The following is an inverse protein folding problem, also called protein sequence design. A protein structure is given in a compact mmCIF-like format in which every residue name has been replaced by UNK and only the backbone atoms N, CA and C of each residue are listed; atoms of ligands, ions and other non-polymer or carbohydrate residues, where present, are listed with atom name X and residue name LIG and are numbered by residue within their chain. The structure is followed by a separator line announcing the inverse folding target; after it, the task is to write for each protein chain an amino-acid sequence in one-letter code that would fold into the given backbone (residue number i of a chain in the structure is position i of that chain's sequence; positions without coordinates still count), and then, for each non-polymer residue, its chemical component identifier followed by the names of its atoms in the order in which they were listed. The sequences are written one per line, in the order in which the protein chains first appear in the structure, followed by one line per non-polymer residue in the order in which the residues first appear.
data_IF_542966886773
#
_entry.id   IF_542966886773
#
_cell.length_a   1.000
_cell.length_b   1.000
_cell.length_c   1.000
_cell.angle_alpha   90.00
_cell.angle_beta   90.00
_cell.angle_gamma   90.00
#
_symmetry.space_group_name_H-M   'P 1'
#
loop_
_entity.id
_entity.type
_entity.pdbx_description
1 polymer ?
#
# COMPACT_ATOMS: atom_id res chain seq x y z
N UNK A 1 -10.87 8.71 4.71
CA UNK A 1 -11.70 7.30 4.99
C UNK A 1 -11.36 6.57 3.83
N UNK A 2 -10.57 5.54 4.15
CA UNK A 2 -10.14 4.26 3.27
C UNK A 2 -11.40 3.75 2.75
N UNK A 3 -11.91 2.94 1.98
CA UNK A 3 -12.98 2.02 1.53
C UNK A 3 -12.55 0.67 1.91
N UNK A 4 -13.63 0.32 2.55
CA UNK A 4 -13.62 -1.22 2.67
C UNK A 4 -12.90 -2.21 1.50
N UNK A 5 -12.60 -3.18 2.05
CA UNK A 5 -11.78 -3.75 0.39
C UNK A 5 -13.10 -4.45 0.09
N UNK A 6 -13.24 -4.24 -1.46
CA UNK A 6 -14.28 -4.98 -2.41
C UNK A 6 -13.87 -6.57 -2.90
N UNK A 7 -14.74 -7.34 -3.26
CA UNK A 7 -14.41 -8.23 -4.36
C UNK A 7 -13.72 -7.63 -5.59
N UNK A 8 -12.78 -8.68 -5.94
CA UNK A 8 -12.04 -8.58 -7.77
C UNK A 8 -13.02 -8.92 -8.48
N UNK A 9 -13.06 -7.53 -9.26
CA UNK A 9 -13.86 -7.68 -10.73
C UNK A 9 -12.56 -8.49 -11.97
N UNK A 10 -13.97 -9.14 -12.66
CA UNK A 10 -13.10 -10.37 -13.41
C UNK A 10 -13.94 -9.80 -14.66
N UNK A 11 -13.52 -10.48 -15.98
CA UNK A 11 -14.27 -10.96 -17.19
C UNK A 11 -15.48 -10.83 -16.96
N UNK A 12 -16.15 -9.59 -18.27
CA UNK A 12 -17.87 -9.47 -17.84
C UNK A 12 -18.31 -8.90 -16.72
N UNK A 13 -17.53 -8.25 -15.58
CA UNK A 13 -18.07 -7.75 -14.53
C UNK A 13 -18.24 -6.35 -15.12
N UNK A 14 -19.44 -5.82 -14.98
CA UNK A 14 -19.90 -4.07 -14.86
C UNK A 14 -18.79 -3.77 -14.97
N UNK A 15 -18.44 -2.05 -15.95
CA UNK A 15 -17.18 -1.32 -16.14
C UNK A 15 -17.90 -0.69 -14.81
N UNK A 16 -16.71 -0.39 -13.82
CA UNK A 16 -17.34 0.95 -12.42
C UNK A 16 -17.46 2.09 -12.87
N UNK A 17 -18.82 2.54 -12.14
CA UNK A 17 -19.35 3.76 -12.01
C UNK A 17 -18.36 5.06 -12.54
N UNK A 18 -18.58 6.70 -12.91
CA UNK A 18 -17.40 7.36 -12.59
C UNK A 18 -17.46 7.51 -11.24
N UNK A 19 -16.20 8.47 -10.99
CA UNK A 19 -15.41 8.92 -9.75
C UNK A 19 -16.27 9.89 -9.33
N UNK A 20 -16.86 9.95 -8.40
CA UNK A 20 -17.58 11.33 -7.52
C UNK A 20 -16.54 12.32 -7.15
N UNK A 21 -17.15 13.14 -7.66
CA UNK A 21 -16.05 14.78 -7.32
C UNK A 21 -15.55 14.73 -6.00
N UNK A 22 -14.11 15.14 -5.98
CA UNK A 22 -13.31 15.03 -5.03
C UNK A 22 -12.84 13.52 -3.95
N UNK A 23 -12.93 12.36 -4.79
CA UNK A 23 -12.81 11.35 -4.77
C UNK A 23 -11.64 10.67 -6.01
N UNK A 24 -10.47 9.99 -5.26
CA UNK A 24 -9.93 9.10 -6.25
C UNK A 24 -10.11 8.02 -5.96
N UNK A 25 -9.91 7.10 -7.39
CA UNK A 25 -10.56 5.41 -7.88
C UNK A 25 -8.78 5.19 -7.50
N UNK A 26 -8.37 4.13 -7.23
CA UNK A 26 -7.22 3.25 -7.20
C UNK A 26 -7.69 1.74 -7.47
N UNK A 27 -7.24 1.48 -8.73
CA UNK A 27 -7.47 0.29 -8.77
C UNK A 27 -6.34 -0.56 -8.44
N UNK A 28 -7.00 -1.90 -7.64
CA UNK A 28 -6.11 -2.03 -6.84
C UNK A 28 -5.69 -4.37 -6.73
N UNK A 29 -5.29 -4.37 -6.73
CA UNK A 29 -5.18 -6.08 -5.89
C UNK A 29 -4.70 -5.86 -4.53
N UNK A 30 -5.78 -7.05 -3.37
CA UNK A 30 -4.96 -6.99 -1.88
C UNK A 30 -3.62 -7.45 -1.52
N UNK A 31 -3.32 -8.64 -2.27
CA UNK A 31 -2.12 -9.22 -1.86
C UNK A 31 -0.77 -8.82 -2.75
N UNK A 32 -1.37 -7.67 -4.37
CA UNK A 32 -0.48 -7.14 -4.43
C UNK A 32 0.81 -6.33 -4.27
N UNK A 33 2.26 -6.68 -4.27
CA UNK A 33 3.42 -5.55 -3.24
C UNK A 33 3.40 -4.12 -3.65
N UNK A 34 3.25 -4.10 -5.34
CA UNK A 34 3.34 -2.89 -5.66
C UNK A 34 1.68 -1.90 -5.84
N UNK A 35 0.83 -2.42 -5.37
CA UNK A 35 -0.79 -1.82 -5.37
C UNK A 35 -0.36 -1.43 -3.50
N UNK A 36 0.09 -2.35 -2.92
CA UNK A 36 0.00 -1.82 -1.39
C UNK A 36 0.58 -0.88 -1.46
N UNK A 37 1.99 -0.55 -1.96
CA UNK A 37 2.78 0.96 -1.86
C UNK A 37 2.14 1.90 -2.02
N UNK A 38 0.94 2.21 -3.25
CA UNK A 38 0.40 3.44 -3.35
C UNK A 38 -0.42 3.65 -2.18
N UNK A 39 -1.62 2.47 -1.64
CA UNK A 39 -2.18 2.39 -0.29
C UNK A 39 -1.73 2.90 0.85
N UNK A 40 -0.40 2.54 1.08
CA UNK A 40 0.55 2.79 1.76
C UNK A 40 0.95 4.49 2.03
N UNK A 41 0.98 5.05 0.59
CA UNK A 41 1.35 5.87 1.10
C UNK A 41 0.13 7.04 1.13
N UNK A 42 -0.96 6.55 0.32
CA UNK A 42 -2.00 7.29 0.19
C UNK A 42 -2.48 7.35 2.03
N UNK A 43 -2.57 6.45 2.60
CA UNK A 43 -2.91 6.40 4.14
C UNK A 43 -1.97 7.14 4.78
N UNK A 44 -0.84 7.10 4.44
CA UNK A 44 0.37 8.43 5.09
C UNK A 44 -0.15 9.86 5.23
N UNK A 45 -0.28 9.58 3.51
CA UNK A 45 -0.84 11.22 3.40
C UNK A 45 -2.05 11.64 3.74
N UNK A 46 -2.74 10.73 3.95
CA UNK A 46 -4.15 10.90 4.77
C UNK A 46 -3.92 11.46 6.35
N UNK A 47 -3.18 10.93 6.83
CA UNK A 47 -3.05 10.71 7.86
C UNK A 47 -1.81 11.79 8.75
N UNK A 48 -0.72 12.27 7.93
CA UNK A 48 -0.58 13.27 8.13
C UNK A 48 -1.13 14.85 7.58
N UNK A 49 -1.95 14.79 6.68
CA UNK A 49 -2.71 15.73 6.18
C UNK A 49 -4.00 15.44 6.55
N UNK A 50 -4.62 15.77 7.65
CA UNK A 50 -6.21 15.93 8.27
C UNK A 50 -6.35 17.27 6.86
N UNK A 51 -6.69 16.86 5.76
CA UNK A 51 -7.87 18.00 4.85
C UNK A 51 -7.37 19.01 4.13
N UNK A 52 -6.07 19.30 4.43
CA UNK A 52 -6.05 21.37 3.71
C UNK A 52 -4.88 20.77 2.55
N UNK A 53 -4.30 19.78 1.93
CA UNK A 53 -4.33 19.72 0.37
C UNK A 53 -4.46 18.26 -0.61
N UNK A 54 -5.98 18.73 -1.09
CA UNK A 54 -6.62 18.48 -2.87
C UNK A 54 -6.12 18.95 -3.73
N UNK A 55 -5.02 19.31 -4.30
CA UNK A 55 -4.71 20.22 -5.25
C UNK A 55 -5.75 19.32 -6.71
N UNK A 56 -6.55 20.09 -7.07
CA UNK A 56 -7.82 20.18 -7.47
C UNK A 56 -7.33 20.14 -9.27
N UNK A 57 -6.67 19.28 -9.38
CA UNK A 57 -5.99 18.75 -11.26
C UNK A 57 -5.03 18.10 -11.23
N UNK A 58 -5.22 16.80 -12.07
CA UNK A 58 -4.51 16.31 -11.76
C UNK A 58 -2.92 15.99 -12.03
N UNK A 59 -2.34 17.26 -13.59
CA UNK A 59 -1.41 17.80 -14.07
C UNK A 59 -0.37 18.53 -12.77
N UNK A 60 -0.98 19.00 -11.49
CA UNK A 60 -0.22 19.33 -10.05
C UNK A 60 0.30 17.85 -9.38
N UNK A 61 0.10 16.66 -9.38
CA UNK A 61 0.89 15.73 -8.61
C UNK A 61 2.40 15.92 -8.79
N UNK A 62 2.26 15.99 -10.27
CA UNK A 62 4.06 15.98 -10.69
C UNK A 62 4.67 17.10 -9.67
N UNK A 63 4.12 18.39 -10.02
CA UNK A 63 4.34 19.71 -9.58
C UNK A 63 4.28 19.83 -7.88
N UNK A 64 3.74 18.92 -7.34
CA UNK A 64 3.05 19.18 -6.06
C UNK A 64 4.25 18.37 -5.37
N UNK A 65 4.51 16.81 -6.19
CA UNK A 65 5.94 16.09 -5.45
C UNK A 65 7.24 17.05 -6.56
N UNK A 66 6.79 17.84 -7.07
CA UNK A 66 7.90 18.84 -7.66
C UNK A 66 8.59 20.02 -6.18
N UNK A 67 7.44 20.46 -6.26
CA UNK A 67 7.28 21.96 -5.24
C UNK A 67 7.73 21.09 -3.66
N UNK A 68 7.41 19.99 -3.45
CA UNK A 68 7.81 19.55 -2.14
C UNK A 68 9.38 18.82 -2.23
N UNK A 69 9.84 18.69 -3.51
CA UNK A 69 10.76 18.08 -3.93
C UNK A 69 11.91 19.65 -3.87
N UNK A 70 11.28 20.44 -3.65
CA UNK A 70 12.32 22.03 -4.00
C UNK A 70 12.29 22.80 -2.90
N UNK A 71 10.99 22.76 -2.04
CA UNK A 71 10.90 23.57 -1.13
C UNK A 71 10.78 22.43 0.32
N UNK A 72 10.78 21.23 0.36
CA UNK A 72 10.61 20.47 1.56
C UNK A 72 11.62 19.04 1.79
N UNK A 73 12.03 19.09 1.38
CA UNK A 73 13.31 18.00 1.75
C UNK A 73 13.95 17.94 2.57
N UNK A 74 13.61 17.99 3.84
CA UNK A 74 14.14 17.14 5.04
C UNK A 74 14.09 16.10 4.38
N UNK A 75 15.74 15.83 4.89
CA UNK A 75 15.94 14.07 4.73
C UNK A 75 14.96 13.01 4.97
N UNK A 76 14.54 13.66 5.92
CA UNK A 76 13.40 12.22 7.23
C UNK A 76 12.31 12.04 5.64
N UNK A 77 11.87 12.79 4.61
CA UNK A 77 10.39 12.39 4.17
C UNK A 77 10.65 11.56 2.98
N UNK A 78 12.39 12.02 2.44
CA UNK A 78 12.46 10.58 1.41
C UNK A 78 13.01 9.16 2.29
N UNK A 79 13.05 9.49 3.51
CA UNK A 79 13.33 8.30 3.86
C UNK A 79 12.72 7.51 4.18
N UNK A 80 11.07 8.22 4.23
CA UNK A 80 9.83 7.05 4.74
C UNK A 80 9.04 6.92 3.32
N UNK A 81 9.21 7.27 2.88
CA UNK A 81 9.00 7.15 1.20
C UNK A 81 9.54 5.41 0.69
N UNK A 82 11.13 5.53 1.30
CA UNK A 82 12.00 4.54 0.70
C UNK A 82 11.38 3.25 1.91
N UNK A 83 11.43 3.55 2.92
CA UNK A 83 10.35 2.39 3.86
C UNK A 83 9.37 2.00 3.59
N UNK A 84 8.41 2.78 3.10
CA UNK A 84 6.80 2.46 2.47
C UNK A 84 7.54 1.38 1.46
N UNK A 85 8.03 1.67 0.27
CA UNK A 85 8.41 1.25 -1.25
C UNK A 85 9.20 0.02 -0.39
N UNK A 86 10.11 -0.06 0.11
CA UNK A 86 10.13 -1.98 0.99
C UNK A 86 9.35 -2.46 1.46
N UNK A 87 8.61 -1.92 2.05
CA UNK A 87 8.06 -2.98 3.46
C UNK A 87 7.00 -3.69 2.78
N UNK A 88 5.92 -3.41 2.02
CA UNK A 88 5.56 -5.07 1.09
C UNK A 88 6.23 -6.43 1.25
N UNK A 89 7.86 -5.83 0.93
CA UNK A 89 8.20 -6.94 0.42
C UNK A 89 9.03 -7.77 1.85
N UNK A 90 9.33 -7.23 2.35
CA UNK A 90 9.88 -7.55 3.95
C UNK A 90 8.64 -7.91 4.49
N UNK A 91 7.53 -7.78 4.79
CA UNK A 91 5.67 -8.24 5.58
C UNK A 91 5.79 -9.68 4.88
N UNK A 92 6.07 -9.92 3.37
CA UNK A 92 6.11 -11.09 2.72
C UNK A 92 6.93 -12.27 3.27
N UNK A 93 8.59 -11.31 3.39
CA UNK A 93 9.53 -12.20 4.32
C UNK A 93 9.47 -13.34 5.08
N UNK A 94 8.35 -13.15 5.60
CA UNK A 94 7.84 -14.13 7.11
C UNK A 94 6.96 -14.73 6.43
N UNK A 95 6.15 -14.49 5.40
CA UNK A 95 5.61 -16.22 4.76
C UNK A 95 6.66 -16.83 3.82
N UNK A 96 7.67 -16.78 3.52
CA UNK A 96 8.36 -17.50 2.78
C UNK A 96 9.65 -17.91 3.70
N UNK A 97 9.56 -17.95 5.26
CA UNK A 97 10.06 -18.25 6.06
C UNK A 97 11.88 -17.97 5.79
N UNK A 98 12.39 -16.68 5.20
CA UNK A 98 13.31 -16.24 5.17
C UNK A 98 13.94 -15.29 6.69
N UNK A 99 13.46 -15.17 7.65
CA UNK A 99 13.57 -14.53 8.79
C UNK A 99 15.13 -14.29 9.22
N UNK A 100 15.71 -15.67 8.89
CA UNK A 100 17.49 -16.30 9.05
C UNK A 100 17.83 -14.94 8.62
N UNK A 101 17.73 -14.21 7.00
CA UNK A 101 18.80 -13.80 6.54
C UNK A 101 18.57 -12.34 6.44
N UNK A 102 18.27 -11.67 7.82
CA UNK A 102 18.12 -10.55 8.17
C UNK A 102 18.03 -10.26 9.37
N UNK A 103 18.74 -11.13 10.02
CA UNK A 103 18.71 -10.44 11.54
C UNK A 103 19.21 -8.84 11.78
N UNK A 104 19.89 -8.45 11.38
CA UNK A 104 20.30 -6.95 11.03
C UNK A 104 18.87 -6.01 11.16
N UNK A 105 18.02 -6.24 10.67
CA UNK A 105 16.83 -5.63 10.24
C UNK A 105 15.27 -5.74 11.14
N UNK A 106 15.45 -6.49 12.14
CA UNK A 106 14.39 -7.12 13.19
C UNK A 106 13.76 -5.72 13.73
N UNK A 107 14.77 -4.89 13.99
CA UNK A 107 14.52 -3.87 14.78
C UNK A 107 13.62 -2.71 14.30
N UNK A 108 14.23 -2.67 12.81
CA UNK A 108 13.26 -1.82 11.49
C UNK A 108 12.56 -2.32 11.09
N UNK A 109 11.80 -3.77 11.23
CA UNK A 109 10.88 -4.36 11.19
C UNK A 109 9.72 -4.22 12.07
N UNK A 110 10.33 -4.35 13.67
CA UNK A 110 9.25 -4.53 14.79
C UNK A 110 9.32 -2.63 14.78
N UNK A 111 10.12 -1.63 14.61
CA UNK A 111 9.34 -0.28 14.18
C UNK A 111 8.20 0.07 13.05
N UNK A 112 8.29 -0.52 12.03
CA UNK A 112 7.71 -0.54 10.73
C UNK A 112 6.49 -1.06 11.24
N UNK A 113 6.32 -2.37 11.97
CA UNK A 113 4.87 -2.90 12.28
C UNK A 113 3.90 -1.89 13.30
N UNK A 114 4.72 -0.99 14.40
CA UNK A 114 4.40 0.02 14.69
C UNK A 114 3.60 1.23 14.62
N UNK A 115 3.77 1.36 12.83
CA UNK A 115 3.41 2.86 12.30
C UNK A 115 2.50 2.74 11.75
N UNK A 116 1.00 3.10 11.99
CA UNK A 116 0.08 3.17 11.75
C UNK A 116 -0.81 3.37 10.32
N UNK A 117 -0.29 4.45 9.17
CA UNK A 117 -0.10 3.50 7.90
C UNK A 117 0.06 1.74 7.80
N UNK A 118 1.48 1.46 8.17
CA UNK A 118 1.54 -0.14 8.08
C UNK A 118 0.35 -0.57 9.05
N UNK A 119 0.20 -0.51 9.55
CA UNK A 119 -0.89 -1.55 10.44
C UNK A 119 -2.38 -1.30 9.74
N UNK A 120 -2.55 -0.36 9.12
CA UNK A 120 -3.79 0.04 8.32
C UNK A 120 -3.80 -0.50 7.39
N UNK A 121 -2.89 -1.15 6.52
CA UNK A 121 -2.11 -1.95 5.56
C UNK A 121 -2.00 -3.36 4.82
N UNK A 122 -1.77 -3.66 6.71
CA UNK A 122 -0.69 -5.37 6.07
C UNK A 122 -1.64 -6.22 6.66
N UNK A 123 -1.22 -7.43 5.87
CA UNK A 123 -2.38 -8.44 6.57
C UNK A 123 -1.58 -9.66 7.29
N UNK A 124 -2.27 -10.50 7.62
CA UNK A 124 -1.66 -11.64 8.27
C UNK A 124 -0.95 -12.34 7.41
N UNK A 125 0.08 -13.23 8.21
CA UNK A 125 1.01 -13.91 7.29
C UNK A 125 0.20 -15.31 6.88
N UNK A 126 -0.85 -15.92 7.15
CA UNK A 126 -1.91 -16.51 7.09
C UNK A 126 -2.65 -16.08 5.70
N UNK A 127 -2.98 -14.92 5.58
CA UNK A 127 -3.70 -14.57 4.41
C UNK A 127 -2.63 -14.62 3.37
N UNK A 128 -1.29 -14.22 3.04
CA UNK A 128 -0.47 -14.46 2.48
C UNK A 128 0.12 -15.95 2.20
N UNK A 129 -0.04 -16.96 3.15
CA UNK A 129 0.29 -18.39 2.81
C UNK A 129 -0.86 -19.03 2.01
N UNK A 130 -1.94 -18.48 1.98
CA UNK A 130 -3.12 -19.03 1.57
C UNK A 130 -3.38 -18.35 0.00
N UNK A 131 -3.17 -17.24 -0.28
CA UNK A 131 -3.39 -16.71 -1.38
C UNK A 131 -2.57 -17.01 -2.29
N UNK A 132 -0.75 -17.17 -1.76
CA UNK A 132 0.37 -17.64 -2.44
C UNK A 132 0.19 -19.22 -2.68
N UNK A 133 -0.60 -20.22 -1.90
CA UNK A 133 -0.66 -21.63 -1.76
C UNK A 133 -2.06 -21.48 -3.27
N UNK A 134 -2.83 -20.76 -3.99
CA UNK A 134 -3.79 -20.49 -4.55
C UNK A 134 -3.08 -20.10 -5.78
N UNK A 135 -2.16 -19.42 -5.98
CA UNK A 135 -1.35 -18.71 -6.65
C UNK A 135 -0.43 -19.87 -7.90
N UNK A 136 0.40 -20.30 -6.45
CA UNK A 136 1.02 -21.53 -7.15
C UNK A 136 0.23 -22.49 -7.53
N UNK A 137 -1.24 -23.28 -7.48
CA UNK A 137 -1.63 -24.38 -8.16
C UNK A 137 -2.43 -23.36 -9.31
N UNK A 138 -2.43 -22.47 -9.49
CA UNK A 138 -2.87 -21.44 -10.52
C UNK A 138 -3.83 -21.16 -10.90
N UNK A 139 -4.83 -21.25 -9.55
CA UNK A 139 -6.21 -20.74 -9.26
C UNK A 139 -6.32 -19.65 -8.32
N UNK A 140 -5.76 -18.55 -8.28
CA UNK A 140 -5.17 -17.54 -7.80
C UNK A 140 -7.16 -16.96 -6.95
N UNK A 141 -6.58 -17.07 -5.91
CA UNK A 141 -7.84 -16.33 -4.92
C UNK A 141 -7.73 -14.98 -4.24
N UNK A 142 -7.88 -14.30 -4.95
CA UNK A 142 -7.60 -12.43 -4.88
C UNK A 142 -8.60 -12.15 -3.79
N UNK A 143 -9.39 -12.76 -3.46
CA UNK A 143 -10.69 -12.60 -2.83
C UNK A 143 -10.68 -12.96 -1.29
N UNK A 144 -9.99 -14.07 -1.28
CA UNK A 144 -9.66 -14.65 -0.03
C UNK A 144 -9.39 -13.59 1.30
N UNK A 145 -10.26 -13.84 2.47
CA UNK A 145 -10.76 -13.24 3.55
C UNK A 145 -10.99 -11.99 3.40
N UNK A 146 -12.48 -11.86 2.20
CA UNK A 146 -13.19 -10.98 1.79
C UNK A 146 -14.66 -11.48 2.67
#
# INVERSE_FOLDING_TARGET
KMAESQKCLGKGSPAPGPVPKKHIQLYSMRFCPFAQWTRLVFSFLIWESPITLFPKSLPHVFEFLYLCFTSCINSCFLYVLIDYMMWPWFERMEMMDLNNVYKNLKKWTEHMLEDPPVKATVFSTDNYKVFYKSYMEGTPDYDYGL
#
